data_IF_442956255939
#
_entry.id   IF_442956255939
#
_cell.length_a   1.000
_cell.length_b   1.000
_cell.length_c   1.000
_cell.angle_alpha   90.00
_cell.angle_beta   90.00
_cell.angle_gamma   90.00
#
_symmetry.space_group_name_H-M   'P 1'
#
loop_
_entity.id
_entity.type
_entity.pdbx_description
1 polymer ?
#
# COMPACT_ATOMS: atom_id res chain seq x y z
N UNK A 1 4.44 25.67 1.42
CA UNK A 1 5.62 25.25 2.34
C UNK A 1 5.96 23.92 1.22
N UNK A 2 6.88 24.52 -0.46
CA UNK A 2 7.29 23.27 -0.93
C UNK A 2 8.19 22.12 -0.47
N UNK A 3 7.93 21.12 -0.43
CA UNK A 3 8.60 20.09 -0.07
C UNK A 3 10.12 19.92 -0.34
N UNK A 4 11.00 19.76 0.27
CA UNK A 4 12.27 20.20 -0.31
C UNK A 4 12.53 19.02 -0.99
N UNK A 5 13.32 18.93 -2.32
CA UNK A 5 13.35 18.17 -3.21
C UNK A 5 14.36 16.97 -3.09
N UNK A 6 14.53 16.99 -1.52
CA UNK A 6 15.55 15.79 -1.06
C UNK A 6 14.45 13.62 -0.70
N UNK A 7 13.37 14.15 -0.33
CA UNK A 7 12.98 13.16 -0.13
C UNK A 7 11.25 12.34 -0.96
N UNK A 8 11.80 12.41 -2.38
CA UNK A 8 10.75 11.97 -2.86
C UNK A 8 10.47 10.37 -3.34
N UNK A 9 9.54 9.50 -3.07
CA UNK A 9 9.98 8.13 -3.64
C UNK A 9 8.97 8.06 -4.97
N UNK A 10 10.21 7.64 -6.33
CA UNK A 10 9.59 7.53 -7.43
C UNK A 10 7.75 6.54 -7.53
N UNK A 11 7.11 6.91 -7.64
CA UNK A 11 5.94 5.82 -8.15
C UNK A 11 6.05 4.56 -9.19
N UNK A 12 6.81 5.19 -9.88
CA UNK A 12 7.38 4.34 -11.16
C UNK A 12 6.26 4.42 -12.24
N UNK A 13 5.27 5.07 -11.88
CA UNK A 13 4.53 5.51 -12.97
C UNK A 13 4.72 7.21 -13.59
N UNK A 14 5.14 6.99 -14.46
CA UNK A 14 6.19 8.26 -15.45
C UNK A 14 4.99 9.33 -15.16
N UNK A 15 3.89 9.18 -15.72
CA UNK A 15 2.60 10.30 -16.06
C UNK A 15 2.65 10.89 -14.18
N UNK A 16 2.39 9.75 -13.80
CA UNK A 16 2.03 9.68 -12.39
C UNK A 16 2.97 10.41 -11.52
N UNK A 17 4.31 10.65 -11.65
CA UNK A 17 5.40 11.08 -11.33
C UNK A 17 5.81 12.54 -11.70
N UNK A 18 5.27 12.70 -12.69
CA UNK A 18 5.31 14.18 -13.66
C UNK A 18 4.28 15.11 -13.16
N UNK A 19 2.95 14.46 -12.27
CA UNK A 19 1.87 15.62 -12.05
C UNK A 19 2.26 15.54 -10.06
N UNK A 20 2.97 14.55 -9.97
CA UNK A 20 3.35 14.52 -8.38
C UNK A 20 4.60 15.49 -8.40
N UNK A 21 5.32 15.77 -9.22
CA UNK A 21 7.11 16.60 -9.16
C UNK A 21 7.93 15.77 -9.01
N UNK A 22 8.02 14.91 -9.04
CA UNK A 22 8.59 13.50 -9.19
C UNK A 22 8.56 12.25 -8.43
N UNK A 23 7.08 12.24 -7.60
CA UNK A 23 7.08 10.86 -6.95
C UNK A 23 6.21 11.25 -5.08
N UNK A 24 5.69 10.46 -4.27
CA UNK A 24 5.66 10.64 -3.12
C UNK A 24 6.37 11.67 -2.44
N UNK A 25 6.07 11.93 -0.70
CA UNK A 25 7.07 12.72 -0.28
C UNK A 25 6.94 11.39 0.50
N UNK A 26 8.39 11.18 0.99
CA UNK A 26 8.70 10.01 2.10
C UNK A 26 8.53 10.84 3.32
N UNK A 27 8.07 9.58 4.37
CA UNK A 27 7.76 9.81 5.41
C UNK A 27 6.40 10.58 5.89
N UNK A 28 5.62 10.25 4.62
CA UNK A 28 3.87 10.98 4.02
C UNK A 28 3.20 10.10 4.56
N UNK A 29 1.67 10.34 4.89
CA UNK A 29 1.13 9.95 4.93
C UNK A 29 -0.10 9.67 3.18
N UNK A 30 -0.46 9.64 2.04
CA UNK A 30 -0.92 9.69 1.21
C UNK A 30 -1.74 9.25 0.73
N UNK A 31 -3.25 10.06 0.56
CA UNK A 31 -4.94 9.32 0.53
C UNK A 31 -4.70 9.38 -0.82
N UNK A 32 -5.42 8.05 -1.79
CA UNK A 32 -6.28 7.83 -2.98
C UNK A 32 -7.34 7.93 -2.65
N UNK A 33 -8.05 8.47 -3.37
CA UNK A 33 -9.40 8.62 -3.01
C UNK A 33 -10.46 9.05 -4.35
N UNK A 34 -11.81 8.38 -4.13
CA UNK A 34 -12.46 8.67 -5.08
C UNK A 34 -13.66 7.51 -5.52
N UNK A 35 -14.59 7.82 -6.35
CA UNK A 35 -15.41 6.82 -6.72
C UNK A 35 -14.78 5.01 -6.46
N UNK A 36 -16.16 4.16 -6.08
CA UNK A 36 -15.86 2.72 -6.52
C UNK A 36 -15.35 2.62 -8.07
N UNK A 37 -14.52 1.57 -8.55
CA UNK A 37 -14.51 1.51 -9.93
C UNK A 37 -13.57 1.93 -10.66
N UNK A 38 -12.94 3.34 -10.22
CA UNK A 38 -12.13 4.08 -10.72
C UNK A 38 -10.50 3.57 -11.01
N UNK A 39 -10.06 2.53 -10.07
CA UNK A 39 -8.69 1.77 -10.76
C UNK A 39 -7.97 2.33 -9.46
N UNK A 40 -8.34 2.73 -8.22
CA UNK A 40 -7.63 2.98 -6.93
C UNK A 40 -6.90 1.64 -6.72
N UNK A 41 -7.30 0.44 -6.11
CA UNK A 41 -6.38 -0.45 -5.95
C UNK A 41 -5.46 -1.09 -6.84
N UNK A 42 -5.98 -0.81 -8.44
CA UNK A 42 -5.28 -0.86 -9.24
C UNK A 42 -3.81 -0.17 -9.29
N UNK A 43 -3.96 1.02 -9.21
CA UNK A 43 -2.88 1.86 -9.07
C UNK A 43 -2.26 2.01 -7.94
N UNK A 44 -2.21 1.69 -6.65
CA UNK A 44 -1.47 1.55 -5.58
C UNK A 44 -0.80 0.17 -5.57
N UNK A 45 -1.35 -1.23 -6.67
CA UNK A 45 -0.78 -2.21 -6.53
C UNK A 45 0.56 -1.60 -7.28
N UNK A 46 0.32 -1.39 -8.64
CA UNK A 46 1.17 -0.91 -9.45
C UNK A 46 2.20 -0.09 -8.63
N UNK A 47 1.74 0.82 -7.67
CA UNK A 47 2.96 1.97 -7.27
C UNK A 47 3.91 1.31 -6.26
N UNK A 48 3.03 -0.05 -5.57
CA UNK A 48 3.24 -1.45 -4.54
C UNK A 48 4.73 -2.25 -5.46
N UNK A 49 4.62 -2.70 -6.42
CA UNK A 49 5.44 -3.91 -7.01
C UNK A 49 6.39 -2.70 -7.70
N UNK A 50 5.99 -1.43 -8.32
CA UNK A 50 6.94 -0.47 -8.60
C UNK A 50 8.21 -0.40 -7.69
N UNK A 51 7.58 0.24 -6.43
CA UNK A 51 8.39 0.63 -5.21
C UNK A 51 9.10 -0.86 -4.73
N UNK A 52 8.92 -1.79 -4.85
CA UNK A 52 9.21 -2.96 -4.41
C UNK A 52 10.50 -3.50 -5.45
N UNK A 53 10.37 -3.34 -6.82
CA UNK A 53 11.15 -3.47 -7.61
C UNK A 53 12.21 -2.71 -7.54
N UNK A 54 12.21 -1.08 -7.10
CA UNK A 54 13.14 -0.14 -6.78
C UNK A 54 13.72 -0.21 -5.74
N UNK A 55 13.69 -1.26 -4.59
CA UNK A 55 14.16 -1.32 -3.49
C UNK A 55 14.47 -3.09 -3.28
N UNK A 56 15.53 -3.73 -4.15
CA UNK A 56 15.64 -5.10 -3.42
C UNK A 56 15.90 -5.57 -2.22
N UNK A 57 15.35 -6.09 -1.86
CA UNK A 57 16.11 -6.88 -0.33
C UNK A 57 14.39 -6.20 0.98
N UNK A 58 14.10 -5.34 0.41
CA UNK A 58 13.14 -4.32 1.35
C UNK A 58 11.49 -4.69 0.98
N UNK A 59 10.84 -4.60 2.31
CA UNK A 59 9.72 -5.48 1.94
C UNK A 59 8.30 -4.06 1.50
N UNK A 60 7.39 -4.34 1.08
CA UNK A 60 5.75 -3.59 0.67
C UNK A 60 5.43 -4.80 1.58
N UNK A 61 3.92 -3.59 2.18
CA UNK A 61 3.21 -4.52 2.87
C UNK A 61 1.59 -3.91 2.11
N UNK A 62 0.88 -4.55 1.56
CA UNK A 62 -0.51 -4.33 1.66
C UNK A 62 -1.50 -5.31 2.30
N UNK A 63 -2.31 -4.20 3.16
CA UNK A 63 -3.05 -4.46 4.38
C UNK A 63 -4.84 -4.48 3.95
N UNK A 64 -5.12 -5.08 3.71
CA UNK A 64 -6.65 -5.40 3.10
C UNK A 64 -7.74 -4.87 4.73
N UNK A 65 -8.83 -4.42 4.96
CA UNK A 65 -9.66 -4.01 5.48
C UNK A 65 -10.81 -5.04 5.19
N UNK A 66 -12.06 -5.40 6.09
CA UNK A 66 -12.88 -6.30 6.04
C UNK A 66 -13.78 -6.15 4.62
N UNK A 67 -13.65 -5.12 3.83
CA UNK A 67 -14.00 -5.07 2.20
C UNK A 67 -14.10 -5.73 1.20
N UNK A 68 -12.97 -6.52 1.43
CA UNK A 68 -12.21 -7.33 -0.33
C UNK A 68 -11.40 -8.30 0.30
N UNK A 69 -12.17 -9.25 -0.10
CA UNK A 69 -11.15 -10.85 -0.14
C UNK A 69 -9.81 -10.77 -0.87
N UNK A 70 -8.39 -10.71 0.20
CA UNK A 70 -7.00 -10.91 -0.56
C UNK A 70 -7.11 -11.68 -1.95
N UNK A 71 -7.47 -12.71 -1.30
CA UNK A 71 -7.04 -14.15 -2.80
C UNK A 71 -8.45 -13.44 -4.33
N UNK A 72 -9.26 -12.17 -4.13
CA UNK A 72 -9.53 -11.56 -5.21
C UNK A 72 -8.89 -10.54 -5.52
N UNK A 73 -7.90 -9.57 -4.86
CA UNK A 73 -7.43 -8.84 -4.91
C UNK A 73 -5.92 -9.41 -6.08
N UNK A 74 -5.70 -10.43 -5.30
CA UNK A 74 -4.62 -11.26 -6.12
C UNK A 74 -4.45 -11.74 -7.57
N UNK A 75 -5.62 -12.40 -7.52
CA UNK A 75 -6.30 -13.32 -8.92
C UNK A 75 -6.78 -11.96 -10.02
N UNK A 76 -6.73 -10.99 -9.45
CA UNK A 76 -7.08 -9.61 -10.26
C UNK A 76 -5.70 -8.76 -10.90
N UNK A 77 -4.79 -8.91 -9.88
CA UNK A 77 -3.20 -8.20 -10.36
C UNK A 77 -2.26 -9.09 -10.97
N UNK A 78 -2.47 -10.34 -11.23
CA UNK A 78 -1.87 -11.18 -11.46
C UNK A 78 -2.08 -10.93 -12.86
N UNK A 79 -2.85 -10.43 -13.62
CA UNK A 79 -3.24 -9.90 -14.81
C UNK A 79 -2.67 -9.14 -15.54
N UNK A 80 -1.96 -7.62 -14.88
CA UNK A 80 -1.40 -6.82 -15.04
C UNK A 80 -0.16 -7.17 -15.46
N UNK A 81 0.68 -6.28 -16.53
CA UNK A 81 1.91 -6.24 -16.64
C UNK A 81 3.07 -6.02 -15.60
N UNK A 82 2.27 -5.04 -14.73
CA UNK A 82 3.29 -4.83 -13.82
C UNK A 82 3.19 -6.04 -12.05
N UNK A 83 2.78 -7.10 -12.84
CA UNK A 83 2.88 -7.94 -11.68
C UNK A 83 4.18 -9.09 -12.15
N UNK A 84 5.12 -8.92 -11.18
CA UNK A 84 6.36 -9.83 -11.09
C UNK A 84 6.01 -11.23 -9.95
N UNK A 85 5.99 -12.33 -9.99
CA UNK A 85 5.99 -13.49 -9.73
C UNK A 85 6.76 -13.15 -8.30
N UNK A 86 8.85 -13.21 -8.87
CA UNK A 86 9.58 -13.00 -7.60
C UNK A 86 9.24 -12.01 -6.57
N UNK A 87 9.25 -10.82 -7.62
CA UNK A 87 8.77 -9.40 -6.28
C UNK A 87 7.43 -10.18 -5.26
N UNK A 88 6.71 -10.54 -5.78
CA UNK A 88 5.26 -10.93 -5.12
C UNK A 88 5.82 -12.04 -4.17
N UNK A 89 6.56 -13.13 -4.70
CA UNK A 89 7.16 -14.12 -3.30
C UNK A 89 8.14 -13.61 -2.49
N UNK A 90 8.71 -13.04 -2.47
CA UNK A 90 10.16 -12.19 -1.87
C UNK A 90 9.91 -10.76 -1.05
N UNK A 91 9.27 -10.26 -2.02
CA UNK A 91 9.15 -8.52 -1.71
C UNK A 91 7.79 -7.83 -0.53
N UNK A 92 6.65 -8.50 -1.38
CA UNK A 92 5.20 -8.40 -1.37
C UNK A 92 4.70 -9.04 -0.10
N UNK A 93 4.09 -8.23 1.10
CA UNK A 93 3.60 -8.57 2.18
C UNK A 93 2.18 -8.65 2.12
N UNK A 94 1.02 -9.23 2.16
CA UNK A 94 -0.22 -9.37 2.06
C UNK A 94 -0.87 -9.78 3.09
N UNK A 95 -1.74 -8.98 3.85
CA UNK A 95 -2.38 -8.90 5.63
C UNK A 95 -3.86 -8.55 4.89
N UNK A 96 -4.09 -9.48 6.15
CA UNK A 96 -5.94 -8.73 6.30
C UNK A 96 -5.83 -8.53 7.18
N UNK A 97 -6.56 -6.82 8.01
CA UNK A 97 -6.74 -6.38 9.01
C UNK A 97 -8.08 -6.70 9.25
N UNK A 98 -8.93 -7.06 8.97
CA UNK A 98 -10.12 -7.56 9.16
C UNK A 98 -10.75 -8.27 10.60
N UNK A 99 -10.19 -8.76 10.79
CA UNK A 99 -10.18 -9.66 12.10
C UNK A 99 -9.60 -8.80 13.36
N UNK A 100 -8.46 -8.14 13.51
CA UNK A 100 -7.86 -7.24 14.60
C UNK A 100 -9.03 -6.01 14.51
N UNK A 101 -9.41 -5.29 13.26
CA UNK A 101 -10.58 -4.10 13.57
C UNK A 101 -11.75 -4.65 14.07
N UNK A 102 -12.21 -6.26 14.04
CA UNK A 102 -13.44 -6.58 14.73
C UNK A 102 -13.28 -6.90 16.17
N UNK A 103 -11.96 -7.15 16.40
CA UNK A 103 -11.50 -7.48 18.00
C UNK A 103 -11.22 -6.61 19.01
N UNK A 104 -10.65 -5.62 18.76
CA UNK A 104 -9.64 -4.72 18.86
C UNK A 104 -9.73 -3.19 19.13
N UNK A 105 -10.01 -2.79 19.61
CA UNK A 105 -9.69 -1.08 19.74
C UNK A 105 -8.57 -0.58 18.38
N UNK A 106 -8.73 0.87 17.96
CA UNK A 106 -8.05 0.87 16.88
C UNK A 106 -7.17 1.43 17.52
N UNK A 107 -6.42 1.91 18.44
CA UNK A 107 -5.21 2.11 19.13
C UNK A 107 -4.09 0.70 18.77
N UNK A 108 -5.02 -0.31 19.37
CA UNK A 108 -4.02 -1.76 19.69
C UNK A 108 -3.96 -2.15 18.00
N UNK A 109 -4.77 -2.10 16.95
CA UNK A 109 -4.41 -2.24 16.06
C UNK A 109 -3.07 -1.26 15.00
N UNK A 110 -3.33 -0.16 15.89
CA UNK A 110 -1.77 0.04 15.00
C UNK A 110 -0.96 -0.17 15.48
N UNK A 111 -1.01 -0.29 16.91
CA UNK A 111 0.58 -1.24 17.35
C UNK A 111 0.76 -2.59 16.49
N UNK A 112 -0.15 -3.17 16.27
CA UNK A 112 -0.25 -4.42 15.43
C UNK A 112 0.51 -4.15 13.96
N UNK A 113 -0.37 -3.02 12.89
CA UNK A 113 0.30 -2.06 11.68
C UNK A 113 2.04 -1.78 12.37
N UNK A 114 1.89 -1.14 13.40
CA UNK A 114 3.42 -0.57 13.86
C UNK A 114 4.51 -1.82 13.40
N UNK A 115 4.11 -2.83 14.21
CA UNK A 115 4.73 -4.39 14.41
C UNK A 115 5.26 -4.69 13.22
N UNK A 116 4.66 -4.85 12.11
CA UNK A 116 4.04 -5.50 11.22
C UNK A 116 5.41 -4.60 10.09
N UNK A 117 5.23 -3.30 10.00
CA UNK A 117 6.22 -2.91 9.44
C UNK A 117 7.78 -2.86 9.74
N UNK A 118 7.76 -2.98 11.29
CA UNK A 118 9.01 -3.23 11.80
C UNK A 118 9.70 -4.36 11.44
N UNK A 119 9.00 -5.67 11.73
CA UNK A 119 8.87 -6.99 11.56
C UNK A 119 9.28 -7.38 10.45
N UNK A 120 8.92 -6.78 9.50
CA UNK A 120 9.65 -6.72 8.02
C UNK A 120 10.33 -6.02 6.92
N UNK A 121 10.60 -5.02 7.73
CA UNK A 121 11.54 -4.05 7.54
C UNK A 121 11.83 -3.26 5.88
N UNK A 122 9.86 -3.10 6.51
CA UNK A 122 8.76 -2.54 5.07
C UNK A 122 8.74 -1.12 4.48
N UNK A 123 9.44 -0.16 3.59
CA UNK A 123 9.59 0.87 2.63
C UNK A 123 8.37 1.16 2.64
N UNK A 124 7.25 0.61 2.38
CA UNK A 124 5.80 0.73 2.29
C UNK A 124 4.71 0.47 2.99
N UNK A 125 3.92 0.77 3.33
CA UNK A 125 2.52 0.23 4.11
C UNK A 125 1.27 1.05 3.27
N UNK A 126 0.72 0.12 2.77
CA UNK A 126 -1.02 0.33 1.96
C UNK A 126 -1.83 -0.09 2.90
N UNK A 127 -2.77 0.70 3.02
CA UNK A 127 -3.58 0.43 3.79
C UNK A 127 -4.97 0.68 2.63
N UNK A 128 -5.77 -0.89 2.06
CA UNK A 128 -7.09 -0.35 1.37
C UNK A 128 -8.32 -1.65 2.00
N UNK A 129 -9.53 -1.24 2.41
CA UNK A 129 -9.87 0.23 2.66
C UNK A 129 -9.93 0.86 3.49
N UNK A 130 -9.74 2.09 4.10
CA UNK A 130 -9.94 3.19 5.03
C UNK A 130 -11.24 2.95 5.61
N UNK A 131 -12.45 2.57 4.82
CA UNK A 131 -13.67 2.65 5.06
C UNK A 131 -13.83 2.39 6.61
N UNK A 132 -13.57 0.99 6.96
CA UNK A 132 -13.66 0.56 8.22
C UNK A 132 -13.70 1.24 8.99
N UNK A 133 -12.23 1.87 9.10
CA UNK A 133 -11.58 2.83 10.20
C UNK A 133 -12.91 3.76 10.49
N UNK A 134 -13.44 4.66 9.70
CA UNK A 134 -14.22 5.53 9.53
C UNK A 134 -15.69 5.09 10.24
N UNK A 135 -16.31 4.16 9.98
CA UNK A 135 -17.03 3.09 10.68
C UNK A 135 -17.31 2.88 12.04
N UNK A 136 -15.53 3.01 12.90
CA UNK A 136 -15.53 2.74 13.89
C UNK A 136 -15.46 3.93 14.98
N UNK A 137 -15.44 5.16 14.41
CA UNK A 137 -15.46 6.84 15.35
C UNK A 137 -16.80 7.25 15.03
#
# INVERSE_FOLDING_TARGET
MMADSHDLIETGIVNLDMILGGGLPAYSLNMLAGPPGIGKTILTQQILFSIARANPGLKVIYMSTLSEPLVKVLRFVRRFEFYDQEIFEKQVVYRDLGIELSRMPLNEVTAVILAAVEAEDAVLLVLDSFKAIRDLT
#
